data_IF_297528575146
#
_entry.id   IF_297528575146
#
_cell.length_a   1.000
_cell.length_b   1.000
_cell.length_c   1.000
_cell.angle_alpha   90.00
_cell.angle_beta   90.00
_cell.angle_gamma   90.00
#
_symmetry.space_group_name_H-M   'P 1'
#
loop_
_entity.id
_entity.type
_entity.pdbx_description
1 polymer ?
#
# COMPACT_ATOMS: atom_id res chain seq x y z
N UNK A 1 1.47 57.75 44.39
CA UNK A 1 0.83 56.94 42.81
C UNK A 1 0.56 58.49 41.82
N UNK A 2 0.82 58.10 40.78
CA UNK A 2 0.65 57.37 39.96
C UNK A 2 1.84 56.68 39.10
N UNK A 3 3.00 55.62 39.05
CA UNK A 3 2.36 54.48 38.65
C UNK A 3 1.36 54.18 37.05
N UNK A 4 2.03 54.66 36.17
CA UNK A 4 2.10 53.64 34.67
C UNK A 4 2.76 54.09 33.69
N UNK A 5 4.14 53.56 33.37
CA UNK A 5 3.70 53.56 31.50
C UNK A 5 5.19 52.35 31.58
N UNK A 6 5.32 51.22 32.09
CA UNK A 6 6.29 50.14 31.80
C UNK A 6 5.15 49.11 31.14
N UNK A 7 4.42 49.01 29.88
CA UNK A 7 4.48 47.27 29.12
C UNK A 7 3.74 48.03 27.64
N UNK A 8 4.77 48.33 26.57
CA UNK A 8 4.19 48.44 25.50
C UNK A 8 5.08 47.86 24.09
N UNK A 9 5.44 47.42 24.37
CA UNK A 9 6.84 46.39 23.74
C UNK A 9 7.48 45.00 23.72
N UNK A 10 6.11 43.88 23.41
CA UNK A 10 6.88 43.04 23.68
C UNK A 10 5.32 41.73 23.25
N UNK A 11 4.66 42.22 22.24
CA UNK A 11 3.54 41.46 21.83
C UNK A 11 2.99 40.87 20.59
N UNK A 12 4.33 41.61 19.65
CA UNK A 12 4.10 41.33 17.90
C UNK A 12 5.45 40.38 17.95
N UNK A 13 5.96 39.85 18.73
CA UNK A 13 7.25 38.32 18.24
C UNK A 13 6.87 36.56 18.17
N UNK A 14 5.86 36.75 18.75
CA UNK A 14 5.51 35.68 19.25
C UNK A 14 4.58 34.40 18.51
N UNK A 15 3.65 35.33 17.55
CA UNK A 15 2.89 34.61 16.51
C UNK A 15 3.44 34.08 15.49
N UNK A 16 4.44 34.55 14.92
CA UNK A 16 5.36 34.02 13.65
C UNK A 16 5.89 32.29 14.06
N UNK A 17 6.07 31.89 15.26
CA UNK A 17 6.68 31.07 15.22
C UNK A 17 5.45 29.92 16.00
N UNK A 18 4.63 29.87 15.88
CA UNK A 18 3.35 29.27 16.27
C UNK A 18 3.06 28.56 15.25
N UNK A 19 3.21 28.61 14.33
CA UNK A 19 2.69 28.41 12.76
C UNK A 19 3.34 27.21 11.76
N UNK A 20 4.62 26.98 12.60
CA UNK A 20 5.95 25.77 12.20
C UNK A 20 5.70 24.47 12.55
N UNK A 21 4.35 24.58 12.97
CA UNK A 21 4.10 22.77 14.08
C UNK A 21 3.13 22.11 13.22
N UNK A 22 3.08 22.34 11.74
CA UNK A 22 2.38 20.98 11.11
C UNK A 22 3.58 20.44 10.82
N UNK A 23 3.31 19.29 11.16
CA UNK A 23 3.89 18.10 11.24
C UNK A 23 2.84 17.44 10.53
N UNK A 24 3.83 17.62 8.79
CA UNK A 24 3.29 16.99 8.01
C UNK A 24 3.31 15.12 8.29
N UNK A 25 2.05 14.67 8.93
CA UNK A 25 1.90 13.27 9.35
C UNK A 25 2.55 12.80 7.71
N UNK A 26 2.75 11.37 7.85
CA UNK A 26 3.48 11.01 6.69
C UNK A 26 2.33 10.49 6.14
N UNK A 27 2.40 10.85 4.88
CA UNK A 27 0.75 10.66 3.91
C UNK A 27 1.44 8.94 3.22
N UNK A 28 0.94 8.13 3.96
CA UNK A 28 1.18 6.84 3.96
C UNK A 28 1.06 6.51 2.41
N UNK A 29 1.99 5.25 1.53
CA UNK A 29 1.08 4.94 0.50
C UNK A 29 0.79 3.70 0.61
N UNK A 30 0.04 3.25 -0.39
CA UNK A 30 -0.90 1.73 -0.14
C UNK A 30 -0.84 1.54 -1.49
N UNK A 31 -0.36 0.16 -1.68
CA UNK A 31 -0.93 -0.94 -2.96
C UNK A 31 -0.01 -2.69 -2.43
N UNK A 32 -0.11 -3.05 -3.49
CA UNK A 32 0.00 -4.34 -4.08
C UNK A 32 0.30 -4.61 -5.38
N UNK A 33 0.97 -5.27 -5.15
CA UNK A 33 1.08 -6.21 -6.97
C UNK A 33 -0.33 -6.79 -7.68
N UNK A 34 -0.28 -6.69 -8.50
CA UNK A 34 -1.83 -6.94 -9.27
C UNK A 34 -1.70 -7.55 -10.56
N UNK A 35 -0.91 -7.51 -10.83
CA UNK A 35 -0.30 -8.53 -12.29
C UNK A 35 1.36 -8.51 -12.38
N UNK A 36 1.82 -9.81 -11.86
CA UNK A 36 1.31 -10.64 -11.31
C UNK A 36 0.81 -10.72 -10.31
N UNK A 37 -0.66 -11.69 -9.71
CA UNK A 37 -1.33 -10.85 -8.27
C UNK A 37 -0.23 -11.43 -7.37
N UNK A 38 -0.57 -10.46 -6.47
CA UNK A 38 0.27 -10.91 -5.38
C UNK A 38 -0.78 -11.84 -3.99
N UNK A 39 0.03 -12.72 -3.41
CA UNK A 39 -0.21 -13.45 -2.25
C UNK A 39 -1.94 -12.74 -1.40
N UNK A 40 -1.37 -11.97 -1.29
CA UNK A 40 -2.00 -10.84 -0.12
C UNK A 40 -3.41 -10.35 -0.95
N UNK A 41 -2.94 -10.04 -2.36
CA UNK A 41 -4.39 -9.91 -2.69
C UNK A 41 -5.21 -11.35 -3.94
N UNK A 42 -4.69 -12.31 -4.25
CA UNK A 42 -5.32 -13.60 -4.55
C UNK A 42 -5.98 -13.92 -3.31
N UNK A 43 -5.49 -13.73 -1.71
CA UNK A 43 -6.22 -14.65 -1.10
C UNK A 43 -7.30 -14.01 -0.64
N UNK A 44 -7.35 -12.52 -0.35
CA UNK A 44 -8.50 -11.08 -0.67
C UNK A 44 -9.66 -11.40 -1.36
N UNK A 45 -9.26 -11.60 -2.89
CA UNK A 45 -10.06 -12.07 -4.21
C UNK A 45 -10.77 -13.51 -3.66
N UNK A 46 -10.27 -14.34 -3.28
CA UNK A 46 -10.71 -15.55 -2.48
C UNK A 46 -12.17 -15.10 -1.54
N UNK A 47 -12.17 -14.01 -0.96
CA UNK A 47 -12.76 -13.65 0.50
C UNK A 47 -12.45 -13.93 1.53
N UNK A 48 -11.80 -12.89 2.46
CA UNK A 48 -10.94 -13.12 3.67
C UNK A 48 -11.93 -14.19 4.85
N UNK A 49 -13.40 -14.13 5.16
CA UNK A 49 -13.72 -15.28 5.87
C UNK A 49 -14.43 -16.36 5.44
N UNK A 50 -14.10 -16.53 4.23
CA UNK A 50 -14.25 -18.05 3.20
C UNK A 50 -13.21 -18.34 2.06
N UNK A 51 -11.78 -18.29 2.49
CA UNK A 51 -11.02 -18.57 0.98
C UNK A 51 -11.31 -19.99 0.65
N UNK A 52 -11.02 -19.85 -0.19
CA UNK A 52 -11.33 -21.04 -1.24
C UNK A 52 -9.57 -22.25 -1.27
N UNK A 53 -8.94 -21.96 -1.78
CA UNK A 53 -7.48 -22.54 -2.08
C UNK A 53 -7.10 -22.77 -0.17
N UNK A 54 -6.08 -24.19 -0.18
CA UNK A 54 -5.26 -24.61 1.24
C UNK A 54 -4.59 -23.48 1.26
N UNK A 55 -4.09 -22.71 0.77
CA UNK A 55 -2.88 -21.89 0.65
C UNK A 55 -3.57 -20.91 1.42
N UNK A 56 -4.90 -20.16 0.75
CA UNK A 56 -4.95 -19.31 1.61
C UNK A 56 -5.85 -19.16 2.97
N UNK A 57 -6.51 -20.29 2.77
CA UNK A 57 -7.43 -21.20 4.55
C UNK A 57 -6.05 -21.55 5.45
N UNK A 58 -4.82 -21.43 4.87
CA UNK A 58 -3.88 -21.59 5.84
C UNK A 58 -3.20 -20.76 6.60
N UNK A 59 -2.99 -19.47 5.58
CA UNK A 59 -2.89 -17.95 5.25
C UNK A 59 -3.54 -17.61 7.04
N UNK A 60 -5.07 -17.21 6.50
CA UNK A 60 -5.63 -17.10 7.04
C UNK A 60 -6.01 -17.50 8.72
N UNK A 61 -5.84 -18.82 8.45
CA UNK A 61 -5.54 -19.74 10.27
C UNK A 61 -4.36 -19.09 11.14
N UNK A 62 -3.28 -18.71 10.19
CA UNK A 62 -2.08 -18.32 11.01
C UNK A 62 -2.47 -16.61 11.72
N UNK A 63 -2.75 -15.86 10.80
CA UNK A 63 -2.66 -14.64 10.49
C UNK A 63 -3.96 -13.70 10.82
N UNK A 64 -5.20 -14.29 11.03
CA UNK A 64 -6.64 -13.82 10.73
C UNK A 64 -7.03 -13.39 9.66
N UNK A 65 -8.35 -12.82 9.51
CA UNK A 65 -8.68 -11.93 7.99
C UNK A 65 -8.10 -10.80 7.73
N UNK A 66 -8.13 -10.26 9.12
CA UNK A 66 -8.07 -8.65 8.66
C UNK A 66 -6.21 -7.93 7.97
N UNK A 67 -5.30 -8.97 7.51
CA UNK A 67 -4.46 -8.64 7.24
C UNK A 67 -4.79 -8.44 5.51
N UNK A 68 -5.74 -9.45 5.54
CA UNK A 68 -6.83 -9.41 3.65
C UNK A 68 -7.90 -8.37 3.45
N UNK A 69 -8.38 -7.94 4.50
CA UNK A 69 -8.49 -6.34 4.25
C UNK A 69 -7.36 -5.19 4.04
N UNK A 70 -6.44 -5.52 4.84
CA UNK A 70 -5.37 -4.68 4.42
C UNK A 70 -4.70 -4.87 3.40
N UNK A 71 -4.72 -5.43 2.71
CA UNK A 71 -4.27 -6.19 0.93
C UNK A 71 -3.09 -4.79 0.59
N UNK A 72 -2.96 -3.66 1.12
CA UNK A 72 -2.40 -2.55 0.42
C UNK A 72 -1.50 -2.17 0.97
N UNK A 73 -1.12 -2.71 3.03
CA UNK A 73 -0.78 -2.15 4.02
C UNK A 73 0.53 -2.62 3.86
N UNK A 74 1.56 -3.86 3.53
CA UNK A 74 2.37 -4.32 3.49
C UNK A 74 3.66 -3.34 3.65
N UNK A 75 4.00 -2.82 4.56
CA UNK A 75 5.17 -2.03 4.53
C UNK A 75 5.93 -1.90 5.46
N UNK A 76 7.08 -0.98 5.43
CA UNK A 76 7.65 -0.40 6.24
C UNK A 76 8.27 0.86 6.54
N UNK A 77 7.56 1.73 7.81
CA UNK A 77 7.25 3.25 7.45
C UNK A 77 8.88 3.82 7.15
N UNK A 78 9.57 3.37 8.22
CA UNK A 78 11.39 3.78 8.16
C UNK A 78 12.18 2.95 7.67
N UNK A 79 11.90 2.46 6.63
CA UNK A 79 12.46 1.04 5.73
C UNK A 79 14.09 2.07 5.36
N UNK A 80 14.28 3.26 4.23
CA UNK A 80 14.65 3.94 3.77
C UNK A 80 16.29 3.09 2.83
N UNK A 81 15.73 2.08 2.37
CA UNK A 81 16.21 1.26 1.56
C UNK A 81 16.91 0.16 2.37
N UNK A 82 16.88 -0.14 3.73
CA UNK A 82 17.41 -1.11 4.67
C UNK A 82 17.00 -2.27 4.23
N UNK A 83 16.24 -3.02 3.21
CA UNK A 83 15.03 -4.05 3.41
C UNK A 83 15.75 -5.11 4.09
N UNK A 84 17.41 -5.12 3.36
CA UNK A 84 17.16 -6.97 4.06
C UNK A 84 18.35 -6.90 5.51
N UNK A 85 18.29 -5.43 5.74
CA UNK A 85 18.79 -5.60 7.72
C UNK A 85 17.18 -5.58 8.32
N UNK A 86 16.03 -5.09 7.58
CA UNK A 86 14.87 -4.52 8.43
C UNK A 86 14.21 -6.20 8.50
N UNK A 87 14.28 -6.97 7.65
CA UNK A 87 13.27 -7.91 7.06
C UNK A 87 14.18 -9.41 7.16
N UNK A 88 14.15 -10.31 8.56
CA UNK A 88 14.97 -11.26 8.41
C UNK A 88 14.66 -12.45 7.18
N UNK A 89 15.19 -13.42 7.37
CA UNK A 89 14.90 -14.56 6.49
C UNK A 89 13.84 -15.01 6.57
N UNK A 90 12.82 -15.94 5.68
CA UNK A 90 11.49 -16.24 6.22
C UNK A 90 10.51 -15.28 6.14
N UNK A 91 10.74 -13.98 6.31
CA UNK A 91 9.54 -12.89 6.65
C UNK A 91 9.71 -12.15 5.17
N UNK A 92 10.05 -12.44 4.39
CA UNK A 92 10.05 -11.49 3.00
C UNK A 92 8.09 -10.97 2.59
N UNK A 93 7.53 -11.82 2.99
CA UNK A 93 6.51 -11.55 2.62
C UNK A 93 5.15 -10.93 3.24
N UNK A 94 5.67 -10.76 4.64
CA UNK A 94 4.93 -10.46 5.59
C UNK A 94 5.88 -8.70 6.03
N UNK A 95 7.13 -8.83 5.03
CA UNK A 95 7.88 -7.34 5.99
C UNK A 95 7.91 -7.78 6.88
N UNK A 96 8.40 -8.44 7.92
CA UNK A 96 8.45 -8.90 9.14
C UNK A 96 6.84 -8.42 9.81
N UNK A 97 5.88 -7.85 9.39
CA UNK A 97 4.85 -7.37 10.27
C UNK A 97 4.25 -8.57 10.60
N UNK A 98 4.00 -8.42 11.74
CA UNK A 98 3.22 -9.73 12.89
C UNK A 98 1.95 -10.00 11.81
N UNK A 99 0.93 -9.13 11.47
CA UNK A 99 -0.47 -8.74 11.02
C UNK A 99 -0.53 -9.97 9.74
N UNK A 100 0.75 -9.76 9.00
CA UNK A 100 0.70 -10.43 7.56
C UNK A 100 1.59 -11.54 7.43
N UNK A 101 1.83 -12.48 8.58
CA UNK A 101 2.68 -13.52 8.78
C UNK A 101 2.08 -14.98 8.36
N UNK A 102 1.04 -14.84 8.04
CA UNK A 102 0.16 -15.83 7.20
C UNK A 102 0.71 -15.91 5.81
N UNK A 103 1.32 -15.26 5.10
CA UNK A 103 1.84 -14.26 3.52
C UNK A 103 3.18 -15.44 3.75
N UNK A 104 3.82 -15.58 4.69
CA UNK A 104 5.22 -16.19 4.80
C UNK A 104 5.16 -17.82 5.30
N UNK A 105 4.48 -18.23 4.80
CA UNK A 105 3.97 -19.69 4.79
C UNK A 105 4.93 -20.31 3.39
N UNK A 106 5.45 -21.22 3.95
CA UNK A 106 6.31 -21.86 2.88
C UNK A 106 5.28 -23.26 2.19
N UNK A 107 5.24 -23.15 1.05
CA UNK A 107 3.84 -23.68 0.59
C UNK A 107 4.22 -23.80 -0.57
N UNK A 108 3.89 -25.49 -1.64
CA UNK A 108 4.11 -25.80 -2.87
C UNK A 108 2.63 -24.70 -3.65
N UNK A 109 1.57 -24.78 -3.08
CA UNK A 109 0.61 -24.87 -3.24
C UNK A 109 -0.56 -23.61 -3.38
N UNK A 110 0.32 -22.02 -3.39
CA UNK A 110 -0.06 -21.23 -3.45
C UNK A 110 -0.64 -21.01 -4.65
N UNK A 111 -1.77 -20.27 -5.19
CA UNK A 111 -2.16 -19.60 -6.08
C UNK A 111 -1.30 -18.91 -7.12
N UNK A 112 -1.26 -19.21 -8.53
CA UNK A 112 -0.04 -18.55 -9.01
C UNK A 112 -0.63 -18.29 -10.32
N UNK A 113 0.23 -17.41 -10.91
CA UNK A 113 0.34 -16.83 -12.38
C UNK A 113 1.12 -17.67 -13.48
N UNK A 114 0.10 -17.68 -14.35
CA UNK A 114 0.72 -18.38 -15.21
C UNK A 114 1.78 -17.56 -16.44
N UNK A 115 3.01 -17.69 -16.52
CA UNK A 115 3.70 -16.48 -17.05
C UNK A 115 5.15 -17.32 -18.43
N UNK A 116 5.20 -16.56 -18.97
CA UNK A 116 6.23 -17.05 -19.99
C UNK A 116 7.63 -16.09 -19.60
N UNK A 117 9.26 -16.94 -20.30
CA UNK A 117 10.67 -15.91 -20.03
C UNK A 117 9.85 -14.89 -20.87
N UNK A 118 10.93 -13.90 -20.97
CA UNK A 118 10.83 -12.67 -21.75
C UNK A 118 9.93 -11.40 -21.39
N UNK A 119 9.33 -11.05 -22.39
CA UNK A 119 8.97 -9.39 -21.93
C UNK A 119 7.43 -9.77 -20.65
N UNK A 120 7.76 -8.72 -19.98
CA UNK A 120 6.31 -8.68 -18.98
C UNK A 120 6.07 -6.96 -19.01
N UNK A 121 4.40 -7.00 -18.48
CA UNK A 121 4.07 -5.57 -18.23
C UNK A 121 3.54 -5.90 -16.94
N UNK A 122 4.44 -5.44 -16.15
CA UNK A 122 4.03 -5.68 -14.49
C UNK A 122 2.91 -4.10 -14.27
N UNK A 123 2.14 -4.68 -13.42
CA UNK A 123 0.99 -3.78 -12.73
C UNK A 123 0.97 -3.52 -11.18
N UNK A 124 1.32 -2.69 -10.69
CA UNK A 124 1.07 -2.69 -9.29
C UNK A 124 -0.04 -1.76 -8.90
N UNK A 125 -0.84 -2.19 -8.06
CA UNK A 125 -2.45 -1.46 -7.87
C UNK A 125 -1.95 -0.43 -7.09
N UNK A 126 -2.19 0.46 -6.72
CA UNK A 126 -2.06 1.65 -5.37
C UNK A 126 -3.68 2.47 -5.08
N UNK A 127 -3.89 2.72 -4.29
CA UNK A 127 -4.98 3.22 -3.82
C UNK A 127 -4.65 4.83 -3.00
N UNK A 128 -3.11 4.86 -2.85
CA UNK A 128 -2.22 6.46 -2.67
C UNK A 128 -1.67 6.32 -3.46
N UNK A 129 -1.18 7.20 -4.38
CA UNK A 129 -0.10 7.56 -5.26
C UNK A 129 0.96 8.00 -4.77
N UNK A 130 2.65 7.70 -4.64
CA UNK A 130 3.27 8.53 -4.21
C UNK A 130 4.68 8.05 -5.48
N UNK A 131 5.79 9.07 -5.14
CA UNK A 131 6.65 8.95 -5.73
C UNK A 131 7.61 7.87 -5.48
N UNK A 132 8.41 6.83 -5.71
CA UNK A 132 9.73 6.00 -5.72
C UNK A 132 10.00 5.22 -6.61
N UNK A 133 10.58 4.27 -6.52
CA UNK A 133 11.57 3.13 -7.45
C UNK A 133 11.17 2.08 -6.96
N UNK A 134 9.97 1.28 -7.90
CA UNK A 134 9.85 -0.06 -7.73
C UNK A 134 11.10 -0.79 -8.32
N UNK A 135 11.86 -2.23 -7.53
CA UNK A 135 12.15 -2.92 -7.89
C UNK A 135 11.66 -4.83 -7.79
N UNK A 136 11.57 -5.49 -8.95
CA UNK A 136 10.99 -6.58 -9.13
C UNK A 136 12.42 -7.68 -9.15
N UNK A 137 12.20 -8.18 -8.10
CA UNK A 137 13.23 -9.74 -8.14
C UNK A 137 12.58 -11.33 -8.43
N UNK A 138 13.32 -12.07 -8.73
CA UNK A 138 12.96 -13.27 -8.76
C UNK A 138 13.31 -14.33 -8.30
N UNK A 139 13.10 -15.54 -7.62
CA UNK A 139 13.93 -16.62 -7.47
C UNK A 139 15.07 -16.85 -8.50
N UNK A 140 15.89 -17.51 -7.56
CA UNK A 140 16.82 -18.45 -8.45
C UNK A 140 16.65 -19.62 -8.79
N UNK A 141 17.38 -20.19 -9.96
CA UNK A 141 16.73 -21.66 -10.39
C UNK A 141 17.08 -22.72 -9.10
N UNK A 142 16.43 -23.73 -8.73
CA UNK A 142 16.67 -24.81 -8.13
C UNK A 142 15.41 -24.53 -6.41
N UNK A 143 15.08 -22.78 -6.54
CA UNK A 143 13.71 -22.67 -5.34
C UNK A 143 13.15 -23.63 -5.20
N UNK A 144 12.71 -23.69 -4.06
CA UNK A 144 11.70 -24.58 -3.50
C UNK A 144 10.96 -23.82 -2.76
N UNK A 145 9.81 -24.10 -3.26
CA UNK A 145 8.16 -22.88 -2.25
C UNK A 145 8.12 -23.76 -1.22
N UNK A 146 8.13 -24.98 -1.10
CA UNK A 146 7.89 -25.80 0.63
C UNK A 146 9.52 -25.49 1.33
N UNK A 147 9.69 -24.33 1.31
CA UNK A 147 10.85 -23.96 2.25
C UNK A 147 10.42 -22.22 2.61
N UNK A 148 10.90 -22.09 3.51
CA UNK A 148 10.72 -20.49 3.45
C UNK A 148 11.83 -19.31 3.05
N UNK A 149 11.28 -18.75 2.26
CA UNK A 149 11.94 -17.40 1.38
C UNK A 149 12.99 -16.87 1.91
N UNK A 150 14.46 -16.90 1.44
CA UNK A 150 15.23 -15.81 2.53
C UNK A 150 15.48 -15.17 1.07
N UNK A 151 16.54 -14.02 1.59
CA UNK A 151 17.08 -13.61 1.03
C UNK A 151 18.26 -14.17 -0.16
N UNK A 152 18.81 -14.62 0.15
CA UNK A 152 19.59 -15.58 -0.77
C UNK A 152 19.05 -15.97 -1.75
N UNK A 153 17.86 -16.56 -1.85
CA UNK A 153 17.27 -17.04 -2.52
C UNK A 153 16.40 -16.79 -3.95
N UNK A 154 16.94 -14.80 -4.32
CA UNK A 154 16.50 -13.95 -4.72
C UNK A 154 17.10 -13.64 -5.23
N UNK A 155 17.16 -13.58 -6.89
CA UNK A 155 18.39 -12.47 -7.64
C UNK A 155 19.01 -11.16 -7.91
N UNK A 156 18.90 -10.86 -6.58
CA UNK A 156 19.45 -9.44 -6.07
C UNK A 156 19.87 -8.79 -7.07
N UNK A 157 21.01 -9.39 -7.53
CA UNK A 157 21.97 -8.43 -8.98
C UNK A 157 21.04 -8.36 -10.45
N UNK A 158 20.27 -9.04 -10.35
CA UNK A 158 19.48 -8.68 -11.57
C UNK A 158 17.76 -8.80 -11.69
N UNK A 159 17.32 -6.99 -11.08
CA UNK A 159 15.75 -7.29 -11.05
C UNK A 159 15.48 -7.63 -12.34
N UNK A 160 14.15 -8.19 -12.09
CA UNK A 160 13.27 -8.47 -13.59
C UNK A 160 13.13 -7.36 -13.91
N UNK A 161 12.70 -5.82 -12.97
CA UNK A 161 12.08 -5.03 -13.86
C UNK A 161 12.44 -3.76 -12.69
N UNK A 162 12.69 -2.37 -13.25
CA UNK A 162 13.12 -1.33 -12.09
C UNK A 162 12.48 -0.33 -13.24
N UNK A 163 11.59 0.48 -12.11
CA UNK A 163 11.34 1.68 -12.54
C UNK A 163 11.31 2.83 -11.11
N UNK A 164 11.24 4.06 -12.33
CA UNK A 164 11.20 4.90 -10.96
C UNK A 164 10.75 5.93 -11.21
N UNK A 165 8.89 6.14 -10.78
CA UNK A 165 8.24 7.29 -11.10
C UNK A 165 7.17 7.20 -12.36
N UNK A 166 7.18 5.96 -12.26
CA UNK A 166 5.69 5.55 -13.30
C UNK A 166 4.67 6.25 -13.05
N UNK A 167 3.99 6.73 -13.79
CA UNK A 167 3.08 7.44 -14.22
C UNK A 167 1.91 6.27 -13.66
N UNK A 168 0.80 6.70 -12.61
CA UNK A 168 -0.01 5.93 -12.63
C UNK A 168 -1.34 6.58 -13.22
N UNK A 169 -2.28 5.29 -14.04
CA UNK A 169 -3.31 5.63 -14.13
C UNK A 169 -4.44 4.60 -14.07
N UNK A 170 -5.68 4.58 -14.26
CA UNK A 170 -6.91 3.75 -14.03
C UNK A 170 -6.52 2.95 -12.44
N UNK A 171 -5.77 3.40 -11.55
CA UNK A 171 -5.11 2.50 -10.27
C UNK A 171 -4.11 1.73 -10.33
N UNK A 172 -3.59 1.58 -10.99
CA UNK A 172 -2.45 1.13 -10.84
C UNK A 172 -0.69 2.04 -11.79
N UNK A 173 0.37 1.79 -11.11
CA UNK A 173 1.72 2.11 -11.90
C UNK A 173 1.41 0.76 -12.88
N UNK A 174 1.67 1.14 -14.00
CA UNK A 174 2.05 -0.26 -14.91
C UNK A 174 3.68 0.36 -15.81
N UNK A 175 4.36 -1.01 -15.50
CA UNK A 175 5.72 -0.39 -15.88
C UNK A 175 6.42 -2.17 -16.93
N UNK A 176 7.40 -1.97 -17.60
CA UNK A 176 7.93 -3.59 -18.40
C UNK A 176 8.81 -3.79 -17.83
N UNK A 177 9.40 -5.23 -17.78
CA UNK A 177 10.21 -5.67 -17.63
C UNK A 177 10.49 -6.95 -18.38
N UNK A 178 11.58 -7.90 -17.81
CA UNK A 178 11.65 -9.35 -18.36
C UNK A 178 12.21 -10.11 -17.84
N UNK A 179 10.82 -11.35 -18.30
CA UNK A 179 11.44 -12.73 -16.58
C UNK A 179 12.46 -13.07 -17.70
N UNK A 180 13.74 -13.78 -16.63
CA UNK A 180 14.21 -14.56 -17.36
C UNK A 180 13.91 -16.06 -17.68
N UNK A 181 15.03 -16.94 -17.93
CA UNK A 181 14.69 -18.48 -18.33
C UNK A 181 14.20 -19.28 -17.08
N UNK A 182 12.88 -19.58 -16.74
CA UNK A 182 12.72 -20.62 -15.52
C UNK A 182 12.27 -21.54 -15.96
N UNK A 183 11.91 -22.40 -14.81
CA UNK A 183 10.64 -23.31 -15.28
C UNK A 183 9.92 -23.53 -13.76
N UNK A 184 8.84 -23.99 -13.94
CA UNK A 184 8.41 -24.39 -12.77
C UNK A 184 7.20 -23.15 -11.91
N UNK A 185 7.14 -23.52 -9.99
CA UNK A 185 6.93 -22.41 -9.62
C UNK A 185 8.24 -21.47 -9.63
N UNK A 186 8.12 -19.90 -9.37
CA UNK A 186 8.63 -19.17 -9.07
C UNK A 186 8.09 -18.07 -8.29
N UNK A 187 8.89 -17.48 -7.44
CA UNK A 187 8.52 -16.33 -6.92
C UNK A 187 8.74 -14.99 -7.13
N UNK A 188 7.82 -13.83 -7.44
CA UNK A 188 8.32 -12.58 -7.69
C UNK A 188 8.02 -11.26 -6.50
N UNK A 189 9.32 -11.00 -6.51
CA UNK A 189 9.52 -10.23 -5.04
C UNK A 189 9.35 -8.65 -5.14
N UNK A 190 8.63 -7.96 -5.43
CA UNK A 190 8.29 -6.46 -5.52
C UNK A 190 8.74 -5.49 -4.40
N UNK A 191 9.75 -4.67 -4.61
CA UNK A 191 9.81 -3.76 -3.09
C UNK A 191 9.64 -2.41 -4.21
N UNK A 192 8.80 -1.16 -3.22
CA UNK A 192 8.45 -0.44 -3.34
C UNK A 192 9.07 1.02 -2.57
N UNK A 193 10.04 1.62 -2.73
CA UNK A 193 10.71 2.30 -2.00
C UNK A 193 10.31 3.80 -2.82
N UNK A 194 9.86 4.56 -1.42
CA UNK A 194 9.07 5.62 -1.60
C UNK A 194 10.17 6.73 -1.74
N UNK A 195 10.15 7.65 -2.47
CA UNK A 195 11.26 8.90 -2.49
C UNK A 195 10.72 10.38 -1.90
N UNK A 196 9.93 9.87 -1.06
CA UNK A 196 9.33 11.38 -0.63
C UNK A 196 8.86 11.10 1.00
N UNK A 197 9.58 9.80 1.17
CA UNK A 197 9.30 9.38 2.24
C UNK A 197 10.35 7.74 2.71
N UNK A 198 10.70 7.47 3.95
CA UNK A 198 11.63 6.75 4.07
C UNK A 198 10.95 5.04 3.70
N UNK A 199 9.38 5.63 4.01
CA UNK A 199 8.67 4.17 3.59
C UNK A 199 8.58 3.57 2.48
N UNK A 200 8.37 2.16 2.75
CA UNK A 200 9.18 1.01 1.54
C UNK A 200 7.69 -0.27 1.62
N UNK A 201 6.61 -0.32 0.40
CA UNK A 201 6.12 -1.48 0.54
C UNK A 201 6.67 -2.98 -0.22
N UNK A 202 6.15 -4.29 0.02
CA UNK A 202 6.82 -5.40 -0.05
C UNK A 202 5.70 -6.26 -0.43
N UNK A 203 5.75 -7.29 -1.87
CA UNK A 203 4.27 -7.84 -2.14
C UNK A 203 5.37 -8.91 -2.79
N UNK A 204 5.06 -10.31 -2.84
CA UNK A 204 5.33 -11.54 -2.94
C UNK A 204 4.08 -12.28 -3.94
N UNK A 205 4.28 -12.17 -5.25
CA UNK A 205 3.68 -13.09 -6.06
C UNK A 205 4.03 -14.38 -6.63
N UNK A 206 3.39 -15.28 -7.00
CA UNK A 206 3.31 -16.59 -6.90
C UNK A 206 3.31 -16.65 -8.05
N UNK A 207 4.30 -17.53 -9.52
CA UNK A 207 4.17 -17.68 -10.50
C UNK A 207 4.71 -19.20 -11.05
N UNK A 208 4.09 -19.17 -12.22
CA UNK A 208 4.52 -20.61 -12.68
C UNK A 208 4.93 -20.67 -14.40
N UNK A 209 6.06 -20.77 -14.59
CA UNK A 209 7.11 -20.62 -15.63
C UNK A 209 6.50 -21.81 -16.52
N UNK A 210 5.89 -22.11 -17.96
CA UNK A 210 5.74 -22.68 -19.04
C UNK A 210 4.75 -23.96 -18.91
N UNK A 211 3.51 -22.93 -18.04
CA UNK A 211 2.54 -23.14 -18.58
C UNK A 211 1.46 -22.33 -19.70
N UNK A 212 0.89 -23.40 -20.33
CA UNK A 212 0.70 -22.60 -21.58
C UNK A 212 -0.94 -21.70 -21.19
N UNK A 213 -0.72 -20.04 -22.43
CA UNK A 213 -1.78 -19.34 -22.07
C UNK A 213 -2.93 -19.74 -21.52
N UNK A 214 -3.49 -19.42 -20.61
CA UNK A 214 -5.09 -19.85 -20.10
C UNK A 214 -5.47 -18.56 -20.32
N UNK A 215 -5.15 -17.26 -21.34
CA UNK A 215 -5.72 -16.13 -21.64
C UNK A 215 -7.06 -16.17 -21.95
N UNK A 216 -8.17 -15.92 -21.30
CA UNK A 216 -9.63 -15.97 -22.08
C UNK A 216 -9.43 -15.35 -23.62
N UNK A 217 -9.69 -16.46 -24.03
CA UNK A 217 -10.58 -15.76 -25.24
C UNK A 217 -12.44 -16.26 -25.44
N UNK A 218 -12.92 -15.54 -25.54
CA UNK A 218 -14.13 -15.22 -25.70
C UNK A 218 -14.80 -16.54 -27.08
N UNK A 219 -15.76 -17.24 -26.68
CA UNK A 219 -16.46 -17.67 -27.88
C UNK A 219 -15.88 -17.91 -29.00
N UNK A 220 -16.17 -19.41 -29.29
CA UNK A 220 -16.21 -20.03 -30.81
C UNK A 220 -16.83 -21.17 -30.54
N UNK A 221 -17.96 -21.71 -30.45
CA UNK A 221 -18.96 -22.66 -30.63
C UNK A 221 -18.57 -23.64 -31.84
N UNK A 222 -17.83 -24.60 -31.77
CA UNK A 222 -17.69 -25.62 -32.74
C UNK A 222 -17.64 -26.93 -32.73
N UNK A 223 -18.88 -27.59 -32.77
CA UNK A 223 -19.18 -29.15 -32.66
C UNK A 223 -18.37 -29.64 -33.31
N UNK A 224 -17.95 -31.19 -33.07
CA UNK A 224 -17.06 -31.85 -33.47
C UNK A 224 -17.18 -33.32 -33.40
N UNK A 225 -17.90 -34.42 -33.72
CA UNK A 225 -17.82 -35.30 -33.49
C UNK A 225 -17.24 -36.61 -33.14
N UNK A 226 -17.19 -38.07 -32.39
CA UNK A 226 -16.57 -39.16 -32.60
C UNK A 226 -15.50 -39.53 -32.73
N UNK A 227 -15.01 -40.41 -31.59
CA UNK A 227 -14.46 -41.13 -31.79
C UNK A 227 -14.08 -42.00 -30.39
N UNK A 228 -13.82 -43.38 -30.23
CA UNK A 228 -14.31 -44.37 -29.54
C UNK A 228 -12.42 -45.47 -29.12
N UNK A 229 -12.28 -45.62 -28.12
CA UNK A 229 -11.91 -46.51 -27.34
C UNK A 229 -10.28 -47.28 -27.78
N UNK A 230 -9.26 -46.71 -27.55
CA UNK A 230 -7.90 -48.03 -26.94
C UNK A 230 -7.76 -48.07 -25.83
N UNK A 231 -8.42 -49.40 -25.30
CA UNK A 231 -7.48 -49.80 -24.13
C UNK A 231 -6.05 -50.46 -24.02
N UNK A 232 -5.68 -50.11 -22.83
CA UNK A 232 -3.91 -50.35 -22.92
C UNK A 232 -3.39 -50.33 -21.65
N UNK A 233 -3.74 -51.61 -20.47
CA UNK A 233 -3.60 -51.99 -19.15
C UNK A 233 -1.81 -51.49 -19.12
N UNK A 234 -1.45 -50.75 -18.24
CA UNK A 234 -0.20 -50.83 -18.21
C UNK A 234 -0.02 -50.03 -16.71
N UNK A 235 0.62 -51.35 -15.14
CA UNK A 235 0.64 -50.60 -14.27
C UNK A 235 2.41 -49.83 -13.85
N UNK A 236 1.53 -48.23 -14.72
CA UNK A 236 2.73 -46.95 -14.29
C UNK A 236 2.12 -46.73 -12.67
N UNK A 237 3.33 -46.59 -11.90
CA UNK A 237 4.05 -46.36 -10.44
C UNK A 237 3.12 -44.80 -10.75
N UNK A 238 2.31 -44.82 -9.60
CA UNK A 238 1.41 -43.00 -9.31
C UNK A 238 2.38 -42.99 -8.30
N UNK A 239 3.75 -42.15 -9.02
CA UNK A 239 3.84 -40.56 -8.02
C UNK A 239 2.73 -39.84 -7.84
N UNK A 240 2.00 -39.86 -7.08
CA UNK A 240 0.52 -38.89 -6.37
C UNK A 240 1.44 -37.27 -6.88
N UNK A 241 0.63 -37.18 -8.41
CA UNK A 241 1.71 -35.65 -8.49
C UNK A 241 0.35 -34.86 -7.71
N UNK A 242 1.26 -34.16 -7.33
CA UNK A 242 0.18 -32.53 -6.69
C UNK A 242 -0.96 -32.09 -7.56
N UNK A 243 -1.91 -31.99 -7.12
CA UNK A 243 -2.88 -31.40 -7.82
C UNK A 243 -2.22 -29.98 -8.58
N UNK A 244 -2.52 -30.10 -9.68
CA UNK A 244 -2.02 -27.78 -9.99
C UNK A 244 -2.45 -27.26 -9.00
N UNK A 245 -1.61 -26.31 -8.91
CA UNK A 245 -2.15 -25.41 -7.92
C UNK A 245 -3.11 -24.08 -8.39
N UNK A 246 -4.14 -23.80 -7.92
CA UNK A 246 -5.28 -22.55 -8.57
C UNK A 246 -4.33 -21.80 -9.00
N UNK A 247 -5.18 -21.01 -10.17
CA UNK A 247 -4.97 -19.95 -10.68
C UNK A 247 -5.20 -18.79 -9.76
N UNK A 248 -4.33 -17.94 -10.13
CA UNK A 248 -4.67 -16.67 -9.32
C UNK A 248 -5.12 -15.18 -10.11
N UNK A 249 -6.00 -14.53 -9.44
CA UNK A 249 -6.99 -13.89 -9.73
C UNK A 249 -6.79 -12.44 -8.73
N UNK A 250 -6.72 -11.05 -9.20
CA UNK A 250 -6.69 -10.26 -8.41
C UNK A 250 -8.23 -9.94 -8.11
N UNK A 251 -8.57 -9.31 -7.06
CA UNK A 251 -9.73 -8.73 -6.33
C UNK A 251 -10.48 -8.20 -7.25
N UNK A 252 -11.76 -8.04 -7.42
CA UNK A 252 -12.70 -7.00 -8.31
C UNK A 252 -12.59 -5.69 -7.32
N UNK A 253 -12.68 -4.55 -8.13
CA UNK A 253 -13.69 -3.34 -7.51
C UNK A 253 -14.62 -3.13 -6.43
N UNK A 254 -15.88 -4.03 -7.00
CA UNK A 254 -16.57 -4.44 -5.64
C UNK A 254 -16.28 -4.99 -4.59
N UNK A 255 -15.21 -6.09 -4.79
CA UNK A 255 -14.36 -6.54 -3.42
C UNK A 255 -14.06 -5.85 -2.94
N UNK A 256 -13.27 -4.83 -3.73
CA UNK A 256 -12.42 -3.76 -2.44
C UNK A 256 -13.33 -2.78 -1.50
N UNK A 257 -14.43 -2.41 -2.63
CA UNK A 257 -15.33 -1.51 -2.02
C UNK A 257 -15.93 -2.17 -0.50
N UNK A 258 -16.39 -3.41 -0.88
CA UNK A 258 -17.41 -4.17 -0.01
C UNK A 258 -16.53 -4.54 1.24
N UNK A 259 -15.06 -4.27 1.06
CA UNK A 259 -13.87 -4.77 2.01
C UNK A 259 -13.63 -2.86 2.59
N UNK A 260 -13.66 -2.39 2.23
CA UNK A 260 -13.48 -1.05 2.70
C UNK A 260 -13.41 -0.43 3.90
N UNK A 261 -14.65 -0.93 4.90
CA UNK A 261 -15.06 -0.33 6.26
C UNK A 261 -14.15 -1.44 7.18
N UNK A 262 -13.72 -2.16 6.37
CA UNK A 262 -13.38 -3.28 7.63
C UNK A 262 -11.75 -3.46 7.17
N UNK A 263 -11.27 -2.61 6.42
CA UNK A 263 -9.72 -1.95 6.58
C UNK A 263 -9.55 -1.46 7.77
N UNK A 264 -8.16 -1.29 8.31
CA UNK A 264 -7.55 -0.51 9.49
C UNK A 264 -6.84 0.31 8.67
N UNK A 265 -6.82 0.40 7.24
CA UNK A 265 -5.19 1.22 6.38
C UNK A 265 -6.30 2.49 5.67
N UNK A 266 -6.08 3.35 6.24
CA UNK A 266 -6.70 4.70 5.50
C UNK A 266 -6.61 4.70 4.32
N UNK A 267 -7.54 4.62 3.33
CA UNK A 267 -7.19 4.68 2.10
C UNK A 267 -7.35 6.09 1.25
N UNK A 268 -8.08 6.73 2.33
CA UNK A 268 -8.59 8.64 1.47
C UNK A 268 -7.89 9.61 2.27
N UNK A 269 -6.72 9.49 2.61
CA UNK A 269 -6.02 10.70 2.96
C UNK A 269 -6.67 11.76 3.32
N UNK A 270 -6.92 11.71 4.57
CA UNK A 270 -7.31 12.61 6.05
C UNK A 270 -6.31 12.46 6.99
N UNK A 271 -5.16 12.80 7.08
CA UNK A 271 -4.34 12.07 8.27
C UNK A 271 -5.11 12.95 9.36
N UNK A 272 -6.09 12.35 10.09
CA UNK A 272 -6.34 12.34 11.57
C UNK A 272 -5.26 11.78 12.01
N UNK A 273 -4.88 12.99 13.26
CA UNK A 273 -4.28 12.62 14.30
C UNK A 273 -4.29 11.43 14.74
N UNK A 274 -4.27 10.37 14.33
CA UNK A 274 -4.97 8.98 15.37
C UNK A 274 -3.49 7.99 15.06
N UNK A 275 -3.12 7.93 16.49
CA UNK A 275 -1.72 7.03 16.27
C UNK A 275 -2.19 5.60 16.30
N UNK A 276 -3.44 5.26 16.43
CA UNK A 276 -4.29 3.66 16.34
C UNK A 276 -4.00 2.70 14.97
N UNK A 277 -3.42 4.71 14.03
CA UNK A 277 -3.24 4.20 12.44
C UNK A 277 -1.85 3.50 12.26
N UNK A 278 -0.71 3.66 13.45
CA UNK A 278 0.42 2.51 13.18
C UNK A 278 -0.10 1.25 13.69
N UNK A 279 1.00 0.33 12.36
CA UNK A 279 0.42 -1.12 12.56
C UNK A 279 1.38 -1.60 13.76
N UNK A 280 1.07 -1.04 15.30
CA UNK A 280 2.14 -1.55 16.07
C UNK A 280 0.96 -2.47 16.79
N UNK A 281 0.87 -3.61 18.26
CA UNK A 281 -0.18 -4.04 18.34
C UNK A 281 -0.13 -3.39 20.11
N UNK A 282 -1.31 -2.37 20.23
CA UNK A 282 -2.03 -2.07 21.64
C UNK A 282 -1.71 -3.39 22.35
N UNK A 283 -1.02 -3.33 23.09
CA UNK A 283 -0.93 -4.31 24.57
C UNK A 283 -2.59 -4.23 25.09
N UNK A 284 -2.68 -5.62 25.20
CA UNK A 284 -4.12 -5.86 25.77
C UNK A 284 -4.59 -4.88 27.55
N UNK A 285 -5.16 -4.12 27.48
CA UNK A 285 -5.93 -3.78 28.56
C UNK A 285 -7.08 -4.81 29.27
N UNK A 286 -6.62 -5.27 30.36
CA UNK A 286 -7.94 -5.99 30.79
C UNK A 286 -8.76 -5.10 31.70
N UNK A 287 -10.13 -5.25 31.35
CA UNK A 287 -10.98 -4.38 32.02
C UNK A 287 -12.43 -5.37 31.88
N UNK A 288 -12.51 -5.80 33.21
CA UNK A 288 -13.92 -6.25 33.77
C UNK A 288 -14.25 -5.26 34.24
N UNK A 289 -15.73 -4.94 33.78
CA UNK A 289 -16.43 -4.88 34.68
C UNK A 289 -18.44 -5.11 33.97
N UNK A 290 -18.95 -5.33 34.41
CA UNK A 290 -20.56 -5.81 33.99
C UNK A 290 -21.60 -4.82 34.47
N UNK A 291 -22.40 -4.52 33.94
CA UNK A 291 -24.17 -4.21 34.18
C UNK A 291 -24.78 -3.22 34.14
N UNK A 292 -25.99 -3.11 33.86
CA UNK A 292 -27.04 -2.65 34.35
C UNK A 292 -27.80 -1.27 33.09
N UNK A 293 -28.33 -1.45 32.23
CA UNK A 293 -29.94 -1.26 32.11
C UNK A 293 -30.39 0.18 32.00
N UNK A 294 -31.02 0.78 30.76
CA UNK A 294 -32.75 1.03 30.45
C UNK A 294 -32.76 2.25 30.55
N UNK A 295 -33.69 2.54 29.40
CA UNK A 295 -35.01 3.93 29.88
C UNK A 295 -34.76 4.39 28.56
N UNK A 296 -35.44 4.38 27.53
CA UNK A 296 -36.45 5.29 26.83
C UNK A 296 -36.71 7.09 26.64
N UNK A 297 -36.28 7.73 25.66
CA UNK A 297 -37.75 8.37 25.44
C UNK A 297 -37.45 8.80 24.07
N UNK A 298 -38.27 8.78 23.28
CA UNK A 298 -38.79 9.66 22.13
C UNK A 298 -38.47 11.42 21.74
N UNK A 299 -37.93 11.83 20.78
CA UNK A 299 -38.35 12.71 20.00
C UNK A 299 -37.62 12.81 18.63
N UNK A 300 -38.28 12.79 17.36
CA UNK A 300 -38.03 13.10 16.28
C UNK A 300 -38.43 14.12 15.32
N UNK A 301 -38.22 14.64 15.31
CA UNK A 301 -38.90 15.98 13.91
C UNK A 301 -38.47 15.48 12.43
N UNK A 302 -39.50 15.34 11.38
CA UNK A 302 -38.84 14.52 10.24
C UNK A 302 -39.55 16.00 8.87
N UNK A 303 -38.72 16.61 8.50
CA UNK A 303 -39.08 17.03 6.83
C UNK A 303 -37.83 17.00 6.10
N UNK A 304 -38.11 16.48 5.00
CA UNK A 304 -38.59 16.10 4.20
C UNK A 304 -37.64 17.26 2.53
N UNK A 305 -37.05 16.29 2.06
CA UNK A 305 -36.75 16.75 0.29
C UNK A 305 -36.34 17.90 -0.13
N UNK A 306 -35.22 18.19 -0.73
CA UNK A 306 -34.56 19.00 -1.26
C UNK A 306 -32.89 18.25 -2.12
N UNK A 307 -33.11 18.10 -3.33
CA UNK A 307 -31.52 17.87 -4.28
C UNK A 307 -31.13 18.89 -3.88
N UNK A 308 -29.86 19.22 -3.77
CA UNK A 308 -28.79 20.37 -3.77
C UNK A 308 -27.56 19.32 -3.80
N UNK A 309 -26.84 19.37 -4.89
CA UNK A 309 -25.45 19.28 -5.05
C UNK A 309 -24.51 18.77 -3.88
N UNK A 310 -23.93 17.56 -3.80
CA UNK A 310 -22.64 16.94 -3.33
C UNK A 310 -21.45 17.78 -3.26
N UNK A 311 -20.90 17.96 -2.68
CA UNK A 311 -19.58 18.80 -2.59
C UNK A 311 -18.43 18.35 -3.39
N UNK A 312 -18.67 19.09 -4.65
CA UNK A 312 -17.32 18.88 -5.37
C UNK A 312 -16.06 19.84 -5.08
N UNK A 313 -15.41 19.59 -3.98
CA UNK A 313 -14.02 19.72 -4.30
C UNK A 313 -12.83 19.56 -5.04
N UNK A 314 -13.11 19.62 -6.75
CA UNK A 314 -12.25 20.11 -7.62
C UNK A 314 -12.00 21.20 -7.43
N UNK A 315 -10.79 21.50 -7.53
CA UNK A 315 -9.94 23.08 -7.81
C UNK A 315 -10.16 24.03 -8.43
N UNK A 316 -10.70 24.98 -8.19
CA UNK A 316 -10.76 26.20 -9.15
C UNK A 316 -9.72 26.90 -9.50
N UNK A 317 -9.89 27.74 -10.53
CA UNK A 317 -8.67 28.55 -11.05
C UNK A 317 -8.16 29.56 -10.32
N UNK A 318 -8.95 29.81 -8.94
CA UNK A 318 -8.22 30.99 -7.87
C UNK A 318 -6.74 30.45 -7.28
N UNK A 319 -6.44 29.26 -6.90
CA UNK A 319 -5.40 28.58 -6.24
C UNK A 319 -4.03 29.53 -6.80
N UNK A 320 -3.67 29.83 -7.67
CA UNK A 320 -2.80 30.69 -8.41
C UNK A 320 -2.59 31.85 -7.76
N UNK A 321 -4.18 33.12 -7.77
CA UNK A 321 -3.53 34.11 -6.37
C UNK A 321 -3.77 34.05 -5.11
N UNK A 322 -4.10 32.97 -4.62
CA UNK A 322 -3.64 32.96 -2.90
C UNK A 322 -2.12 33.01 -2.45
N UNK A 323 -1.27 32.36 -3.74
CA UNK A 323 -0.17 32.12 -3.61
C UNK A 323 1.24 33.63 -3.89
N UNK A 324 0.45 33.78 -4.87
CA UNK A 324 1.43 35.77 -5.27
C UNK A 324 1.49 36.08 -3.90
N UNK A 325 -0.32 36.14 -3.79
CA UNK A 325 -0.66 37.21 -2.06
C UNK A 325 0.49 37.12 -1.17
N UNK A 326 0.80 35.87 -0.75
CA UNK A 326 1.71 35.34 0.44
C UNK A 326 3.40 36.26 0.56
N UNK A 327 3.61 36.01 -1.24
CA UNK A 327 4.96 36.41 -1.47
C UNK A 327 4.78 38.21 -1.40
N UNK A 328 3.94 38.81 -1.80
CA UNK A 328 3.62 40.45 -1.66
C UNK A 328 4.20 40.34 -0.61
N UNK A 329 3.38 40.24 0.75
CA UNK A 329 3.30 40.35 2.16
C UNK A 329 4.74 40.44 2.71
N UNK A 330 5.14 39.22 2.33
CA UNK A 330 6.77 38.65 2.63
C UNK A 330 7.51 39.81 2.27
N UNK A 331 7.65 40.33 0.91
CA UNK A 331 8.70 41.57 0.71
C UNK A 331 8.11 42.70 0.97
N UNK A 332 6.76 43.14 1.17
CA UNK A 332 6.47 44.27 1.86
C UNK A 332 7.15 44.34 3.47
N UNK A 333 6.96 43.79 3.98
CA UNK A 333 6.77 43.68 5.64
C UNK A 333 8.82 43.67 5.46
N UNK A 334 9.57 42.68 4.92
CA UNK A 334 11.00 42.62 4.90
C UNK A 334 12.01 44.23 4.45
N UNK A 335 11.05 45.18 3.70
CA UNK A 335 11.51 46.28 2.94
C UNK A 335 10.95 47.07 4.43
N UNK A 336 10.01 47.29 4.72
CA UNK A 336 9.62 48.10 6.28
C UNK A 336 10.67 47.62 7.22
N UNK A 337 11.28 46.67 7.64
CA UNK A 337 12.43 46.30 8.48
C UNK A 337 13.51 47.00 8.39
N UNK A 338 14.41 46.80 6.79
CA UNK A 338 15.35 47.32 6.90
C UNK A 338 15.08 49.23 6.43
N UNK A 339 14.62 49.73 6.02
CA UNK A 339 13.85 51.02 6.05
C UNK A 339 13.87 51.62 8.18
N UNK A 340 13.63 50.78 9.16
CA UNK A 340 13.58 51.37 10.12
C UNK A 340 15.14 51.18 10.61
N UNK A 341 15.73 49.88 10.21
CA UNK A 341 16.88 49.57 10.72
C UNK A 341 18.48 50.70 10.18
N UNK A 342 17.71 51.05 8.93
CA UNK A 342 18.74 52.50 8.28
C UNK A 342 18.82 53.14 8.88
N UNK A 343 17.05 54.02 9.49
CA UNK A 343 16.73 55.06 10.11
C UNK A 343 17.43 55.37 11.51
N UNK A 344 17.72 54.46 12.37
CA UNK A 344 18.11 54.23 13.73
C UNK A 344 20.02 54.12 13.78
N UNK A 345 20.00 54.20 12.31
CA UNK A 345 21.91 54.13 11.96
C UNK A 345 21.97 55.94 11.77
N UNK A 346 21.29 56.27 10.98
CA UNK A 346 21.50 57.33 11.13
C UNK A 346 21.08 58.59 12.10
N UNK A 347 20.42 58.20 12.85
CA UNK A 347 20.16 59.05 14.06
C UNK A 347 21.10 58.99 15.06
N UNK A 348 22.13 58.30 15.04
CA UNK A 348 23.02 58.41 16.31
C UNK A 348 24.27 58.95 16.01
N UNK A 349 24.70 60.18 15.03
CA UNK A 349 25.51 60.94 14.50
C UNK A 349 25.59 62.44 14.64
N UNK A 350 24.82 63.00 15.54
CA UNK A 350 25.33 64.42 16.05
C UNK A 350 24.77 64.08 17.58
N UNK A 351 25.54 64.91 18.12
CA UNK A 351 25.99 64.77 19.85
C UNK A 351 26.97 64.57 20.28
N UNK A 352 27.62 65.73 19.54
CA UNK A 352 29.05 66.20 20.67
C UNK A 352 28.49 67.93 21.37
#
# INVERSE_FOLDING_TARGET
MPARRKAAVAAVGLVPLALTGLSAAPASAHGSMGDPVSRVSQCYAEGPESPQSAACKAAVAAGGTQALYDWNGIRIGDAGGRHQELIPDGKLCSANNEQFKGLDLARADWPATSVNSGSYTFKYRVTAPHKGTFKVYITKPGYDPAKPLAWSDLDLANPVATATDPAASGGFYTFAGTLPERSGKQLLYAVWQRSDSPEAFYSCSDVTFGGGSGGAAVGGDGAGDGGEAGDGDTPGEETAGAAPAPAASAPTEEQIEAGAEKSTIENHGHGDDDPDTTAEPAAAQDDTAADASDGDTANRPKAAGGSENLAETGGDGTTPYLMVGGAAALALGSAALFASARRRAAGGRHGR
#
